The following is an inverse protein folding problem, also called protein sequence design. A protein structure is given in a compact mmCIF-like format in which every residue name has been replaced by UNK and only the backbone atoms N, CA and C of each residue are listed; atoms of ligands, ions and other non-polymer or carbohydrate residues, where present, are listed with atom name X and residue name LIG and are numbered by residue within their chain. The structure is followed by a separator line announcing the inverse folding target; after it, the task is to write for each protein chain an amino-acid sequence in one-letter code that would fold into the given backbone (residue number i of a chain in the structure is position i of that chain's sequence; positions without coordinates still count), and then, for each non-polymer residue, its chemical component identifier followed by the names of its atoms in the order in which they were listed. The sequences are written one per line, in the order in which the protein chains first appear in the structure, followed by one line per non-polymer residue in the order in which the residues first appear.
data_IF_696801120300
#
_entry.id   IF_696801120300
#
_cell.length_a   1.000
_cell.length_b   1.000
_cell.length_c   1.000
_cell.angle_alpha   90.00
_cell.angle_beta   90.00
_cell.angle_gamma   90.00
#
_symmetry.space_group_name_H-M   'P 1'
#
loop_
_entity.id
_entity.type
_entity.pdbx_description
1 polymer ?
#
# COMPACT_ATOMS: atom_id res chain seq x y z
N UNK A 1 0.82 -7.87 -20.91
CA UNK A 1 0.68 -6.33 -19.71
C UNK A 1 -0.61 -6.05 -20.95
N UNK A 2 0.00 -5.25 -22.27
CA UNK A 2 -1.32 -4.72 -23.36
C UNK A 2 -2.81 -5.23 -23.09
N UNK A 3 -3.13 -6.62 -23.49
CA UNK A 3 -3.95 -7.63 -23.31
C UNK A 3 -4.58 -7.57 -22.08
N UNK A 4 -3.56 -7.23 -20.80
CA UNK A 4 -4.41 -7.43 -19.76
C UNK A 4 -5.45 -6.20 -19.97
N UNK A 5 -4.62 -4.62 -19.66
CA UNK A 5 -5.20 -3.25 -20.05
C UNK A 5 -6.50 -3.46 -20.89
N UNK A 6 -6.41 -4.06 -21.75
CA UNK A 6 -7.54 -3.98 -22.90
C UNK A 6 -8.57 -4.78 -22.36
N UNK A 7 -8.41 -5.68 -21.76
CA UNK A 7 -9.46 -6.97 -21.10
C UNK A 7 -10.42 -5.91 -20.15
N UNK A 8 -9.52 -5.04 -19.32
CA UNK A 8 -10.01 -4.36 -18.37
C UNK A 8 -10.73 -3.43 -18.48
N UNK A 9 -10.07 -2.45 -19.03
CA UNK A 9 -11.14 -1.54 -19.72
C UNK A 9 -12.38 -1.94 -20.89
N UNK A 10 -11.65 -3.16 -21.68
CA UNK A 10 -13.11 -3.26 -22.40
C UNK A 10 -14.24 -4.04 -21.01
N UNK A 11 -14.16 -5.05 -20.06
CA UNK A 11 -14.67 -4.76 -19.30
C UNK A 11 -15.35 -3.96 -18.40
N UNK A 12 -14.42 -3.07 -17.90
CA UNK A 12 -14.97 -1.62 -17.70
C UNK A 12 -16.16 -0.70 -18.42
N UNK A 13 -16.05 -0.83 -19.29
CA UNK A 13 -16.79 -0.36 -20.27
C UNK A 13 -18.23 -1.11 -20.81
N UNK A 14 -18.24 -2.18 -20.71
CA UNK A 14 -19.61 -2.91 -20.77
C UNK A 14 -20.08 -3.13 -19.63
N UNK A 15 -19.38 -2.94 -18.41
CA UNK A 15 -20.18 -2.71 -17.34
C UNK A 15 -20.71 -2.08 -17.16
N UNK A 16 -20.62 -0.61 -18.14
CA UNK A 16 -21.89 0.35 -17.91
C UNK A 16 -20.89 0.76 -16.06
N UNK A 17 -19.95 0.39 -15.25
CA UNK A 17 -19.81 0.82 -14.11
C UNK A 17 -18.79 2.15 -14.40
N UNK A 18 -18.46 2.60 -15.72
CA UNK A 18 -17.69 3.74 -16.05
C UNK A 18 -16.18 3.32 -14.87
N UNK A 19 -15.72 5.19 -15.06
CA UNK A 19 -14.34 4.97 -14.42
C UNK A 19 -14.47 4.90 -13.10
N UNK A 20 -15.64 4.70 -11.83
CA UNK A 20 -15.86 5.09 -10.99
C UNK A 20 -15.19 4.22 -9.92
N UNK A 21 -14.42 3.28 -10.22
CA UNK A 21 -13.83 2.64 -9.01
C UNK A 21 -12.13 3.34 -9.14
N UNK A 22 -12.20 4.20 -10.38
CA UNK A 22 -10.48 5.32 -9.54
C UNK A 22 -10.60 5.95 -8.54
N UNK A 23 -12.39 6.21 -8.16
CA UNK A 23 -12.48 6.98 -7.12
C UNK A 23 -11.70 6.56 -5.64
N UNK A 24 -11.93 5.40 -5.90
CA UNK A 24 -11.67 4.44 -4.52
C UNK A 24 -10.29 4.11 -4.43
N UNK A 25 -9.30 4.66 -5.70
CA UNK A 25 -7.85 4.62 -5.25
C UNK A 25 -7.48 5.80 -4.37
N UNK A 26 -8.37 7.29 -4.84
CA UNK A 26 -8.30 8.21 -3.94
C UNK A 26 -9.01 7.97 -2.76
N UNK A 27 -9.62 7.84 -2.19
CA UNK A 27 -10.40 7.18 -0.99
C UNK A 27 -9.44 6.19 -0.14
N UNK A 28 -8.61 5.45 -0.97
CA UNK A 28 -7.50 4.19 -0.03
C UNK A 28 -6.74 4.86 1.21
N UNK A 29 -6.71 6.16 1.08
CA UNK A 29 -6.00 6.95 1.92
C UNK A 29 -6.53 7.71 3.12
N UNK A 30 -7.95 7.56 3.11
CA UNK A 30 -8.51 8.69 4.26
C UNK A 30 -9.02 8.12 5.19
N UNK A 31 -9.01 7.07 6.02
CA UNK A 31 -9.17 6.61 7.13
C UNK A 31 -8.59 5.47 8.20
N UNK A 32 -7.78 6.04 8.67
CA UNK A 32 -7.14 4.59 9.75
C UNK A 32 -6.46 3.76 9.02
N UNK A 33 -5.59 4.63 8.37
CA UNK A 33 -4.39 3.37 7.67
C UNK A 33 -3.14 3.51 8.26
N UNK A 34 -2.62 2.16 8.11
CA UNK A 34 -1.45 1.96 9.04
C UNK A 34 -0.08 1.83 8.04
N UNK A 35 -0.08 2.39 6.82
CA UNK A 35 0.56 2.50 5.52
C UNK A 35 1.75 3.49 5.98
N UNK A 36 3.02 3.25 5.98
CA UNK A 36 3.91 4.58 6.30
C UNK A 36 3.89 5.68 6.36
N UNK A 37 3.70 6.21 4.64
CA UNK A 37 3.34 7.24 4.00
C UNK A 37 1.93 7.93 4.70
N UNK A 38 1.04 7.24 4.79
CA UNK A 38 -0.50 7.43 5.58
C UNK A 38 -0.38 7.88 7.13
N UNK A 39 0.87 7.23 7.72
CA UNK A 39 0.97 7.97 8.87
C UNK A 39 1.98 9.33 9.02
N UNK A 40 2.46 9.41 8.50
CA UNK A 40 3.31 10.65 7.91
C UNK A 40 2.37 11.54 7.78
N UNK A 41 1.39 11.31 6.72
CA UNK A 41 0.78 12.62 6.37
C UNK A 41 -0.43 12.73 7.22
N UNK A 42 -1.06 11.79 8.18
CA UNK A 42 -1.73 11.82 9.28
C UNK A 42 -1.25 12.58 10.45
N UNK A 43 -0.14 12.01 10.99
CA UNK A 43 0.31 12.84 11.83
C UNK A 43 1.34 14.41 12.02
N UNK A 44 1.71 14.41 10.59
CA UNK A 44 2.47 15.53 10.12
C UNK A 44 1.45 16.52 10.05
N UNK A 45 0.28 16.14 9.25
CA UNK A 45 -1.25 17.09 9.35
C UNK A 45 -1.51 18.23 10.72
N UNK A 46 -1.54 16.65 11.77
CA UNK A 46 -2.12 17.11 12.83
C UNK A 46 -1.12 17.64 13.63
N UNK A 47 0.45 17.40 13.58
CA UNK A 47 1.28 18.30 14.21
C UNK A 47 1.07 20.18 13.40
N UNK A 48 1.31 20.33 12.18
CA UNK A 48 0.80 21.23 11.22
C UNK A 48 0.03 22.38 11.86
N UNK A 49 -1.56 21.25 11.87
CA UNK A 49 -2.99 22.14 12.47
C UNK A 49 -2.83 22.62 13.92
N UNK A 50 -2.24 22.47 14.38
CA UNK A 50 -1.70 22.55 16.40
C UNK A 50 -0.62 23.91 16.07
N UNK A 51 0.07 23.58 14.88
CA UNK A 51 1.23 25.08 15.00
C UNK A 51 0.39 26.12 14.30
N UNK A 52 -0.94 25.85 13.94
CA UNK A 52 -1.91 27.18 13.66
C UNK A 52 -1.18 27.02 11.51
N UNK A 53 -1.29 26.32 11.22
CA UNK A 53 -0.26 26.19 9.13
C UNK A 53 -1.47 25.03 8.76
N UNK A 54 -1.32 25.31 7.40
CA UNK A 54 -2.30 24.35 6.81
C UNK A 54 -1.27 23.03 6.77
N UNK A 55 -1.94 22.19 6.64
CA UNK A 55 -1.61 20.66 6.82
C UNK A 55 -1.49 20.29 5.01
N UNK A 56 -2.30 20.96 3.66
CA UNK A 56 -2.77 20.39 2.45
C UNK A 56 -1.56 20.18 1.73
N UNK A 57 -0.87 21.51 2.03
CA UNK A 57 0.49 21.37 1.20
C UNK A 57 1.03 19.91 1.36
N UNK A 58 1.65 20.18 2.75
CA UNK A 58 2.55 18.79 3.41
C UNK A 58 2.09 17.44 3.24
N UNK A 59 0.32 17.39 3.29
CA UNK A 59 0.00 16.43 2.68
C UNK A 59 0.27 16.08 1.09
N UNK A 60 0.06 16.37 0.10
CA UNK A 60 0.00 16.54 -1.10
C UNK A 60 1.64 16.18 -1.26
N UNK A 61 2.43 16.97 -0.85
CA UNK A 61 3.94 16.43 -0.39
C UNK A 61 4.07 14.99 -0.09
N UNK A 62 3.97 14.09 0.58
CA UNK A 62 3.41 12.99 1.25
C UNK A 62 2.58 12.24 0.24
N UNK A 63 2.03 12.58 -0.40
CA UNK A 63 0.94 11.97 -1.32
C UNK A 63 2.03 11.67 -2.65
N UNK A 64 2.52 12.48 -3.20
CA UNK A 64 3.43 12.80 -4.63
C UNK A 64 4.36 11.48 -4.14
N UNK A 65 5.25 12.13 -3.54
CA UNK A 65 6.64 11.06 -2.89
C UNK A 65 6.41 9.75 -2.62
N UNK A 66 4.83 9.47 -1.92
CA UNK A 66 4.53 7.72 -1.98
C UNK A 66 4.43 7.04 -3.29
N UNK A 67 3.47 7.78 -3.71
CA UNK A 67 3.19 7.45 -5.50
C UNK A 67 4.38 7.84 -6.45
N UNK A 68 5.17 8.26 -6.38
CA UNK A 68 6.92 8.28 -6.78
C UNK A 68 7.58 7.14 -6.50
N UNK A 69 7.70 6.64 -5.25
CA UNK A 69 8.69 5.63 -4.43
C UNK A 69 7.76 4.11 -5.05
N UNK A 70 6.37 4.69 -5.01
CA UNK A 70 5.43 2.99 -5.34
C UNK A 70 5.87 2.60 -7.05
N UNK A 71 5.64 4.27 -7.93
CA UNK A 71 5.89 3.58 -9.28
C UNK A 71 7.57 3.09 -9.58
N UNK A 72 8.48 3.67 -8.76
CA UNK A 72 9.82 3.12 -8.77
C UNK A 72 10.05 2.13 -8.42
N UNK A 73 9.41 1.59 -7.29
CA UNK A 73 9.44 0.08 -7.19
C UNK A 73 9.26 -0.45 -7.51
N UNK A 74 7.76 -0.37 -8.30
CA UNK A 74 7.24 -1.62 -9.18
C UNK A 74 7.58 -1.68 -10.21
N UNK A 75 8.20 -0.36 -10.98
CA UNK A 75 9.21 -0.69 -12.38
C UNK A 75 10.61 -1.20 -12.07
N UNK A 76 10.81 -1.25 -10.57
CA UNK A 76 12.32 -2.20 -10.41
C UNK A 76 12.04 -3.23 -10.50
N UNK A 77 10.55 -3.66 -9.59
CA UNK A 77 10.06 -5.08 -9.30
C UNK A 77 10.34 -5.70 -11.11
N UNK A 78 9.52 -5.00 -11.53
CA UNK A 78 9.02 -5.51 -13.19
C UNK A 78 10.31 -5.90 -13.81
N UNK A 79 11.13 -4.99 -13.80
CA UNK A 79 12.72 -4.86 -14.28
C UNK A 79 13.20 -5.94 -13.83
N UNK A 80 13.28 -6.26 -12.61
CA UNK A 80 14.53 -7.26 -11.79
C UNK A 80 13.64 -8.69 -12.16
N UNK A 81 12.32 -9.22 -12.10
CA UNK A 81 12.29 -10.07 -11.87
C UNK A 81 10.58 -10.68 -13.13
N UNK A 82 11.04 -9.87 -14.66
CA UNK A 82 10.30 -10.21 -15.23
C UNK A 82 9.76 -11.72 -15.58
N UNK A 83 11.39 -12.67 -15.85
CA UNK A 83 10.99 -13.78 -15.42
C UNK A 83 10.64 -14.44 -14.55
N UNK A 84 9.81 -14.33 -13.36
CA UNK A 84 9.38 -14.53 -11.90
C UNK A 84 8.35 -13.84 -11.87
N UNK A 85 7.00 -14.17 -12.91
CA UNK A 85 5.64 -13.62 -12.98
C UNK A 85 5.21 -14.04 -10.93
N UNK A 86 4.52 -14.69 -11.09
CA UNK A 86 4.49 -14.92 -9.16
C UNK A 86 5.44 -13.98 -7.78
N UNK A 87 7.00 -14.24 -7.92
CA UNK A 87 7.67 -13.79 -7.43
C UNK A 87 7.62 -11.94 -7.71
N UNK A 88 7.21 -11.41 -8.84
CA UNK A 88 7.17 -10.53 -9.08
C UNK A 88 5.54 -9.69 -8.76
N UNK A 89 4.69 -10.40 -8.78
CA UNK A 89 3.18 -9.98 -8.23
C UNK A 89 3.41 -10.11 -6.89
N UNK A 90 3.55 -11.29 -6.04
CA UNK A 90 3.85 -11.05 -4.84
C UNK A 90 4.20 -9.73 -3.94
N UNK A 91 6.10 -9.33 -4.51
CA UNK A 91 6.74 -8.45 -4.01
C UNK A 91 6.05 -6.88 -4.14
N UNK A 92 5.45 -6.77 -5.62
CA UNK A 92 4.66 -5.95 -6.13
C UNK A 92 3.61 -5.86 -5.31
N UNK A 93 2.31 -6.69 -5.20
CA UNK A 93 1.38 -6.11 -3.84
C UNK A 93 1.90 -5.85 -2.39
N UNK A 94 2.81 -6.14 -2.18
CA UNK A 94 3.52 -5.86 -0.66
C UNK A 94 3.58 -4.20 -0.48
N UNK A 95 4.87 -4.28 -1.70
CA UNK A 95 4.95 -2.76 -1.88
C UNK A 95 3.89 -1.76 -2.27
N UNK A 96 2.89 -2.31 -2.97
CA UNK A 96 1.95 -1.27 -2.81
C UNK A 96 0.78 -1.16 -1.69
N UNK A 97 0.97 -2.38 -0.93
CA UNK A 97 0.29 -2.33 0.63
C UNK A 97 1.14 -1.57 1.20
N UNK A 98 2.29 -1.65 1.39
CA UNK A 98 3.37 -0.94 2.28
C UNK A 98 3.37 0.91 1.56
N UNK A 99 3.83 0.98 0.42
CA UNK A 99 4.07 2.45 0.00
C UNK A 99 2.85 3.00 -0.55
N UNK A 100 1.84 2.30 -0.78
CA UNK A 100 0.29 2.92 -1.02
C UNK A 100 0.29 3.93 0.30
N UNK A 101 -1.04 5.02 0.33
CA UNK A 101 -1.43 5.19 1.36
C UNK A 101 -2.35 4.74 2.27
N UNK A 102 -2.69 3.80 2.02
CA UNK A 102 -3.56 3.04 2.79
C UNK A 102 -3.16 1.27 2.75
N UNK A 103 -2.51 0.66 3.96
CA UNK A 103 -2.69 -0.24 3.97
C UNK A 103 -3.40 -0.74 5.17
N UNK A 104 -4.42 -1.83 4.88
CA UNK A 104 -5.01 -2.12 5.41
C UNK A 104 -4.91 -4.07 6.15
N UNK A 105 -4.54 -4.58 6.99
CA UNK A 105 -4.28 -6.20 7.49
C UNK A 105 -4.33 -6.84 6.56
N UNK A 106 -5.64 -6.88 5.73
CA UNK A 106 -5.60 -7.95 4.61
C UNK A 106 -5.51 -7.76 3.58
N UNK A 107 -4.41 -7.01 3.23
CA UNK A 107 -3.93 -7.04 1.89
C UNK A 107 -2.20 -7.46 2.48
N UNK A 108 -1.68 -7.72 3.31
CA UNK A 108 -0.53 -8.44 3.50
C UNK A 108 -0.95 -9.98 3.30
N UNK A 109 -1.77 -11.11 4.09
CA UNK A 109 -1.92 -12.23 3.30
C UNK A 109 -2.00 -12.24 2.01
N UNK A 110 -2.67 -11.95 1.11
CA UNK A 110 -2.86 -11.73 -0.37
C UNK A 110 -1.14 -11.76 -0.81
N UNK A 111 -0.09 -10.78 -0.31
CA UNK A 111 1.17 -10.88 -0.95
C UNK A 111 1.96 -12.02 -0.13
N UNK A 112 1.74 -12.15 0.68
CA UNK A 112 2.34 -13.33 1.42
C UNK A 112 1.91 -14.85 0.88
N UNK A 113 0.82 -15.22 0.59
CA UNK A 113 0.09 -16.01 0.04
C UNK A 113 0.16 -16.13 -1.46
N UNK A 114 1.07 -15.18 -2.35
CA UNK A 114 1.84 -15.43 -3.73
C UNK A 114 3.21 -15.73 -3.42
N UNK A 115 3.90 -14.88 -2.54
CA UNK A 115 5.40 -14.94 -2.37
C UNK A 115 6.05 -16.66 -1.31
N UNK A 116 4.73 -17.30 -0.69
CA UNK A 116 4.65 -18.76 -0.54
C UNK A 116 4.95 -20.17 -1.43
N UNK A 117 4.18 -19.57 -2.32
CA UNK A 117 4.54 -20.27 -3.63
C UNK A 117 5.47 -20.11 -4.47
N UNK A 118 6.35 -19.43 -4.04
CA UNK A 118 7.60 -19.04 -4.68
C UNK A 118 8.79 -19.52 -3.89
N UNK A 119 9.93 -19.83 -4.54
CA UNK A 119 11.27 -19.95 -4.13
C UNK A 119 11.94 -19.01 -3.29
N UNK A 120 12.10 -18.42 -1.95
CA UNK A 120 12.29 -16.90 -1.47
C UNK A 120 13.92 -17.68 -1.36
N UNK A 121 14.94 -17.03 -1.36
CA UNK A 121 16.20 -17.45 -0.87
C UNK A 121 15.78 -16.62 0.88
N UNK A 122 17.01 -17.48 1.69
CA UNK A 122 16.80 -17.53 3.41
C UNK A 122 16.91 -16.03 4.08
N UNK A 123 17.59 -15.46 3.08
CA UNK A 123 17.44 -13.49 3.62
C UNK A 123 16.48 -13.13 2.96
N UNK A 124 15.51 -13.43 1.76
CA UNK A 124 13.53 -12.94 1.37
C UNK A 124 13.54 -13.42 2.50
N UNK A 125 13.16 -14.68 2.83
CA UNK A 125 12.02 -15.11 4.08
C UNK A 125 12.16 -14.51 5.26
N UNK A 126 13.87 -14.42 6.17
CA UNK A 126 13.81 -13.69 6.91
C UNK A 126 13.78 -12.35 7.47
N UNK A 127 13.59 -11.71 6.14
CA UNK A 127 13.08 -10.26 6.02
C UNK A 127 11.87 -10.20 5.82
N UNK A 128 10.98 -10.88 5.01
CA UNK A 128 9.34 -11.69 5.33
C UNK A 128 8.70 -11.61 6.32
N UNK A 129 9.56 -12.78 7.41
CA UNK A 129 9.20 -12.61 9.01
C UNK A 129 9.19 -11.86 9.71
N UNK A 130 10.28 -10.59 9.57
CA UNK A 130 10.37 -10.13 10.55
C UNK A 130 9.45 -8.75 10.13
N UNK A 131 8.85 -8.67 8.98
CA UNK A 131 7.94 -7.08 8.69
C UNK A 131 6.76 -7.82 9.19
N UNK A 132 6.61 -9.08 9.10
CA UNK A 132 5.08 -9.76 9.47
C UNK A 132 5.11 -9.80 11.08
N UNK A 133 5.87 -10.05 11.84
CA UNK A 133 5.88 -10.22 13.12
C UNK A 133 5.36 -8.78 13.11
N UNK A 134 6.50 -7.67 12.99
CA UNK A 134 6.56 -6.04 13.07
C UNK A 134 5.17 -5.33 12.93
N UNK A 135 4.78 -5.82 11.37
CA UNK A 135 3.21 -5.77 11.44
C UNK A 135 2.15 -6.08 12.13
N UNK A 136 2.54 -7.54 12.63
CA UNK A 136 1.19 -7.75 13.88
C UNK A 136 1.71 -7.17 15.12
N UNK A 137 2.59 -6.57 15.44
CA UNK A 137 3.14 -5.99 16.49
C UNK A 137 2.40 -4.93 16.92
N UNK A 138 2.61 -3.98 15.61
CA UNK A 138 2.69 -2.60 14.60
C UNK A 138 0.67 -2.41 15.08
N UNK A 139 -0.14 -3.41 14.43
CA UNK A 139 -1.35 -3.42 14.24
C UNK A 139 -2.05 -3.58 15.44
N UNK A 140 -1.39 -4.85 16.19
CA UNK A 140 -2.20 -4.73 17.88
C UNK A 140 -2.00 -3.73 18.59
N UNK A 141 -0.39 -3.16 18.48
CA UNK A 141 -0.06 -1.88 19.60
C UNK A 141 -1.32 -0.60 19.02
N UNK A 142 -1.20 -0.48 17.57
CA UNK A 142 -2.37 1.04 17.13
C UNK A 142 -3.47 0.50 17.13
N UNK A 143 -4.28 -0.70 17.55
CA UNK A 143 -6.41 -1.19 18.16
C UNK A 143 -5.70 -0.83 19.55
N UNK A 144 -5.23 -1.36 20.15
CA UNK A 144 -5.40 -0.80 21.59
C UNK A 144 -5.45 0.02 22.37
N UNK A 145 -4.83 1.20 21.45
CA UNK A 145 -4.33 2.80 21.61
C UNK A 145 -5.52 3.54 21.02
N UNK A 146 -6.36 3.13 19.78
CA UNK A 146 -7.19 3.58 19.10
C UNK A 146 -8.51 3.13 19.78
N UNK A 147 -8.65 1.82 20.76
CA UNK A 147 -10.01 1.64 21.25
C UNK A 147 -10.12 2.41 22.68
N UNK A 148 -9.07 2.94 23.38
CA UNK A 148 -8.73 3.27 24.29
C UNK A 148 -9.32 5.02 24.78
N UNK A 149 -8.84 5.47 23.35
CA UNK A 149 -9.16 7.06 23.07
C UNK A 149 -10.72 7.46 22.62
N UNK A 150 -11.22 6.06 21.93
CA UNK A 150 -12.89 6.83 21.71
C UNK A 150 -13.96 6.30 23.12
N UNK A 151 -13.38 6.32 23.67
CA UNK A 151 -14.20 6.18 25.36
C UNK A 151 -14.20 7.47 26.13
#
# INVERSE_FOLDING_TARGET
TAIAVAVFAAITWASGLGTGWTRWLTLMGSAGTIAPFGMVSQYGGIVLTWAGADPAPFKLVVAVLSNAALVAVLAWIVIRWSDRPLHAVGWGSLALAVLGQALHPWYVPWSLALLGLDRLTPRQRWWLSAFVIGFVAWHSFQSSVWYKVRI
#
